data_IF_478781475433
#
_entry.id   IF_478781475433
#
_cell.length_a   1.000
_cell.length_b   1.000
_cell.length_c   1.000
_cell.angle_alpha   90.00
_cell.angle_beta   90.00
_cell.angle_gamma   90.00
#
_symmetry.space_group_name_H-M   'P 1'
#
loop_
_entity.id
_entity.type
_entity.pdbx_description
1 polymer ?
#
# COMPACT_ATOMS: atom_id res chain seq x y z
N UNK A 1 -62.76 -1.20 -22.45
CA UNK A 1 -61.29 -1.89 -22.07
C UNK A 1 -61.91 -3.23 -22.16
N UNK A 2 -62.17 -3.94 -23.09
CA UNK A 2 -61.92 -5.36 -22.95
C UNK A 2 -60.74 -6.30 -21.84
N UNK A 3 -61.09 -6.63 -21.04
CA UNK A 3 -59.51 -7.38 -20.70
C UNK A 3 -59.67 -9.31 -21.35
N UNK A 4 -58.70 -8.97 -22.16
CA UNK A 4 -58.32 -10.35 -22.87
C UNK A 4 -57.99 -11.38 -21.51
N UNK A 5 -58.82 -12.31 -21.79
CA UNK A 5 -58.40 -13.41 -20.67
C UNK A 5 -57.54 -14.43 -21.02
N UNK A 6 -56.53 -14.50 -20.22
CA UNK A 6 -55.17 -15.67 -21.02
C UNK A 6 -56.03 -16.90 -20.79
N UNK A 7 -55.48 -17.46 -21.64
CA UNK A 7 -55.69 -19.50 -21.97
C UNK A 7 -54.93 -19.78 -21.54
N UNK A 8 -55.70 -20.87 -20.56
CA UNK A 8 -54.33 -21.73 -19.89
C UNK A 8 -53.50 -21.77 -20.51
N UNK A 9 -53.46 -22.06 -21.73
CA UNK A 9 -52.11 -22.49 -22.97
C UNK A 9 -51.25 -21.19 -22.58
N UNK A 10 -51.03 -19.95 -22.97
CA UNK A 10 -50.52 -18.76 -22.74
C UNK A 10 -50.38 -18.79 -21.20
N UNK A 11 -50.74 -18.74 -19.95
CA UNK A 11 -50.07 -19.20 -18.90
C UNK A 11 -49.48 -19.73 -18.78
N UNK A 12 -49.44 -21.53 -19.56
CA UNK A 12 -48.17 -22.41 -19.39
C UNK A 12 -47.20 -22.07 -19.82
N UNK A 13 -47.33 -21.55 -21.14
CA UNK A 13 -46.14 -21.35 -22.32
C UNK A 13 -45.30 -20.38 -21.02
N UNK A 14 -45.85 -19.14 -20.94
CA UNK A 14 -45.27 -17.97 -19.79
C UNK A 14 -44.45 -18.54 -18.76
N UNK A 15 -45.40 -19.55 -17.72
CA UNK A 15 -44.56 -20.06 -16.43
C UNK A 15 -43.34 -20.76 -17.16
N UNK A 16 -42.68 -21.97 -18.47
CA UNK A 16 -42.05 -22.52 -18.93
C UNK A 16 -40.97 -21.22 -19.47
N UNK A 17 -41.30 -19.84 -19.96
CA UNK A 17 -40.28 -18.52 -20.21
C UNK A 17 -39.66 -18.35 -19.26
N UNK A 18 -40.30 -18.03 -17.85
CA UNK A 18 -40.20 -17.70 -16.40
C UNK A 18 -39.34 -18.87 -15.98
N UNK A 19 -39.19 -19.99 -15.71
CA UNK A 19 -38.30 -21.09 -15.66
C UNK A 19 -37.62 -20.89 -16.56
N UNK A 20 -36.79 -20.59 -17.49
CA UNK A 20 -35.85 -20.54 -18.13
C UNK A 20 -35.09 -19.19 -17.76
N UNK A 21 -35.91 -18.36 -17.85
CA UNK A 21 -35.29 -17.21 -17.20
C UNK A 21 -34.84 -17.37 -15.83
N UNK A 22 -35.37 -17.94 -14.96
CA UNK A 22 -35.41 -18.22 -13.15
C UNK A 22 -34.23 -19.26 -13.03
N UNK A 23 -33.70 -20.31 -14.35
CA UNK A 23 -32.83 -20.85 -14.14
C UNK A 23 -31.19 -20.20 -14.78
N UNK A 24 -31.50 -19.35 -15.59
CA UNK A 24 -30.59 -18.22 -16.14
C UNK A 24 -30.14 -17.96 -15.34
N UNK A 25 -30.97 -16.80 -14.23
CA UNK A 25 -30.30 -16.38 -13.34
C UNK A 25 -30.04 -16.52 -12.21
N UNK A 26 -29.75 -17.97 -12.24
CA UNK A 26 -29.53 -18.78 -10.91
C UNK A 26 -28.45 -18.32 -11.52
N UNK A 27 -27.83 -18.96 -12.55
CA UNK A 27 -26.70 -19.19 -12.89
C UNK A 27 -25.61 -17.99 -12.68
N UNK A 28 -26.08 -16.88 -13.27
CA UNK A 28 -25.56 -15.74 -13.43
C UNK A 28 -25.09 -15.35 -11.78
N UNK A 29 -26.00 -15.36 -10.91
CA UNK A 29 -25.84 -15.18 -9.77
C UNK A 29 -24.84 -16.21 -8.57
N UNK A 30 -24.76 -17.36 -9.40
CA UNK A 30 -23.60 -18.11 -9.05
C UNK A 30 -22.39 -17.91 -9.15
N UNK A 31 -22.12 -17.06 -10.51
CA UNK A 31 -20.54 -16.75 -11.18
C UNK A 31 -20.52 -15.65 -10.67
N UNK A 32 -21.81 -14.58 -10.35
CA UNK A 32 -21.29 -13.44 -9.37
C UNK A 32 -20.63 -13.49 -8.17
N UNK A 33 -21.13 -14.24 -7.32
CA UNK A 33 -20.40 -14.93 -6.27
C UNK A 33 -19.57 -15.57 -6.25
N UNK A 34 -18.81 -16.54 -6.50
CA UNK A 34 -17.83 -16.74 -7.18
C UNK A 34 -16.64 -15.82 -7.87
N UNK A 35 -17.17 -14.81 -8.39
CA UNK A 35 -16.22 -13.42 -9.01
C UNK A 35 -16.01 -12.23 -7.73
N UNK A 36 -16.85 -11.97 -6.93
CA UNK A 36 -16.85 -11.65 -5.30
C UNK A 36 -15.74 -12.61 -4.48
N UNK A 37 -16.07 -13.40 -4.42
CA UNK A 37 -15.41 -14.46 -3.13
C UNK A 37 -13.92 -14.43 -3.58
N UNK A 38 -13.31 -14.49 -4.96
CA UNK A 38 -12.19 -14.35 -5.59
C UNK A 38 -11.59 -12.30 -5.64
N UNK A 39 -12.37 -11.95 -5.80
CA UNK A 39 -12.57 -10.50 -5.57
C UNK A 39 -11.92 -10.50 -3.84
N UNK A 40 -12.19 -10.43 -2.92
CA UNK A 40 -11.98 -10.26 -1.99
C UNK A 40 -11.04 -10.96 -1.33
N UNK A 41 -10.45 -12.52 -1.97
CA UNK A 41 -8.98 -13.08 -1.73
C UNK A 41 -7.99 -11.86 -2.48
N UNK A 42 -8.53 -11.14 -3.05
CA UNK A 42 -7.70 -10.31 -3.90
C UNK A 42 -7.09 -9.21 -3.18
N UNK A 43 -8.04 -8.96 -2.50
CA UNK A 43 -8.42 -7.50 -1.73
C UNK A 43 -7.51 -7.81 -0.18
N UNK A 44 -7.63 -8.93 0.31
CA UNK A 44 -6.91 -9.32 1.41
C UNK A 44 -5.06 -9.75 1.36
N UNK A 45 -4.92 -10.43 0.01
CA UNK A 45 -3.16 -10.16 -0.49
C UNK A 45 -3.34 -8.44 -0.87
N UNK A 46 -3.78 -7.58 -1.17
CA UNK A 46 -3.58 -6.55 -1.47
C UNK A 46 -3.25 -5.62 -0.16
N UNK A 47 -4.12 -5.75 0.58
CA UNK A 47 -4.15 -5.63 2.21
C UNK A 47 -2.59 -6.20 3.26
N UNK A 48 -2.17 -7.62 2.56
CA UNK A 48 -1.07 -7.67 3.02
C UNK A 48 0.37 -6.93 2.43
N UNK A 49 0.39 -6.58 1.21
CA UNK A 49 1.35 -5.93 0.68
C UNK A 49 0.97 -4.94 1.23
N UNK A 50 -0.04 -3.91 1.41
CA UNK A 50 0.40 -2.80 2.02
C UNK A 50 0.71 -3.00 3.67
N UNK A 51 0.22 -3.65 4.70
CA UNK A 51 1.07 -4.33 5.69
C UNK A 51 2.37 -4.40 5.88
N UNK A 52 3.02 -5.02 5.02
CA UNK A 52 4.46 -5.40 4.76
C UNK A 52 4.91 -3.71 4.10
N UNK A 53 4.49 -3.17 3.39
CA UNK A 53 5.19 -1.51 2.88
C UNK A 53 4.99 -0.74 4.02
N UNK A 54 4.16 -0.95 5.18
CA UNK A 54 3.90 -0.42 6.79
C UNK A 54 4.71 -0.96 7.26
N UNK A 55 5.53 -1.99 7.60
CA UNK A 55 6.57 -2.45 8.55
C UNK A 55 8.37 -1.53 7.62
N UNK A 56 8.18 -1.77 5.85
CA UNK A 56 9.39 -0.89 5.58
C UNK A 56 9.53 0.30 6.20
N UNK A 57 8.23 1.11 6.44
CA UNK A 57 8.41 2.27 6.83
C UNK A 57 8.77 2.57 7.87
N UNK A 58 7.92 2.02 9.04
CA UNK A 58 8.82 1.74 10.58
C UNK A 58 10.45 1.63 10.67
N UNK A 59 10.61 0.40 9.74
CA UNK A 59 12.01 -0.05 9.98
C UNK A 59 12.85 1.21 9.29
N UNK A 60 12.62 1.53 8.39
CA UNK A 60 13.62 3.08 8.24
C UNK A 60 12.90 4.36 8.76
N UNK A 61 12.42 4.43 9.90
CA UNK A 61 11.87 5.40 10.52
C UNK A 61 12.50 5.12 11.95
N UNK A 62 12.31 3.80 12.23
CA UNK A 62 14.01 3.73 13.01
C UNK A 62 15.25 3.94 13.18
N UNK A 63 15.58 3.56 11.85
CA UNK A 63 16.82 3.79 11.49
C UNK A 63 17.17 5.29 10.97
N UNK A 64 16.51 6.23 10.97
CA UNK A 64 16.48 7.58 10.49
C UNK A 64 16.83 8.28 12.27
N UNK A 65 15.92 7.95 12.85
CA UNK A 65 16.36 8.05 14.48
C UNK A 65 17.44 7.78 15.02
N UNK A 66 17.68 6.83 14.26
CA UNK A 66 19.42 6.06 15.18
C UNK A 66 20.40 7.15 14.22
N UNK A 67 19.85 7.46 13.28
CA UNK A 67 21.01 8.57 12.82
C UNK A 67 21.07 9.74 13.10
N UNK A 68 20.00 10.19 13.41
CA UNK A 68 19.52 11.58 14.16
C UNK A 68 20.30 11.90 15.05
N UNK A 69 20.30 11.29 16.31
CA UNK A 69 20.84 10.39 17.64
C UNK A 69 22.54 10.42 17.74
N UNK A 70 23.06 9.76 16.37
CA UNK A 70 24.18 9.45 15.94
C UNK A 70 25.31 10.80 15.73
N UNK A 71 24.19 11.67 14.53
CA UNK A 71 24.77 12.97 14.25
C UNK A 71 25.13 13.76 15.67
N UNK A 72 23.89 14.15 16.50
CA UNK A 72 23.65 15.21 17.49
C UNK A 72 25.18 14.40 18.31
N UNK A 73 25.90 12.96 18.98
CA UNK A 73 26.64 12.81 19.38
C UNK A 73 27.99 12.71 18.79
N UNK A 74 28.05 13.07 17.54
CA UNK A 74 29.39 13.06 16.44
C UNK A 74 29.03 14.63 16.65
N UNK A 75 28.60 15.42 16.43
CA UNK A 75 28.47 17.19 16.37
C UNK A 75 28.91 17.78 17.54
N UNK A 76 28.66 17.01 19.08
CA UNK A 76 28.86 17.21 20.66
C UNK A 76 30.22 17.07 20.86
N UNK A 77 31.13 15.64 20.04
CA UNK A 77 32.47 15.58 19.94
C UNK A 77 32.96 16.57 18.85
N UNK A 78 33.03 17.08 18.14
CA UNK A 78 33.39 17.20 17.00
C UNK A 78 33.76 18.92 17.62
N UNK A 79 32.53 19.25 18.23
CA UNK A 79 32.61 20.56 19.10
C UNK A 79 33.23 20.71 20.19
N UNK A 80 33.87 19.49 20.83
CA UNK A 80 34.62 19.39 22.01
C UNK A 80 36.00 19.49 21.36
N UNK A 81 36.25 18.47 20.72
CA UNK A 81 37.80 18.55 19.66
C UNK A 81 38.42 19.86 19.23
N UNK A 82 37.19 20.34 18.93
CA UNK A 82 37.72 22.12 18.28
C UNK A 82 37.88 23.10 19.51
N UNK A 83 37.21 23.12 20.66
CA UNK A 83 37.64 24.05 21.97
C UNK A 83 38.81 23.51 22.76
N UNK A 84 38.92 22.11 22.58
CA UNK A 84 40.86 21.31 23.02
C UNK A 84 41.82 21.61 22.25
N UNK A 85 41.57 21.87 21.20
CA UNK A 85 42.38 21.98 20.21
C UNK A 85 42.57 22.39 19.07
N UNK A 86 42.04 23.95 18.98
CA UNK A 86 41.46 25.02 17.96
C UNK A 86 42.37 24.77 17.07
N UNK A 87 43.84 24.85 16.97
CA UNK A 87 45.09 24.60 15.81
C UNK A 87 45.38 23.78 15.67
N UNK A 88 44.83 22.49 15.96
CA UNK A 88 45.28 20.89 16.19
C UNK A 88 44.86 20.55 14.75
N UNK A 89 45.33 19.43 14.07
CA UNK A 89 44.73 18.79 12.70
C UNK A 89 43.73 17.82 13.77
N UNK A 90 42.61 17.67 13.13
CA UNK A 90 41.54 16.54 13.64
C UNK A 90 41.71 15.29 13.61
N UNK A 91 41.75 14.72 14.69
CA UNK A 91 42.07 13.03 15.10
C UNK A 91 41.25 12.62 14.40
N UNK A 92 42.03 11.47 13.66
CA UNK A 92 42.45 10.38 12.28
C UNK A 92 40.84 10.05 12.67
N UNK A 93 40.38 9.68 13.79
CA UNK A 93 39.34 8.67 14.53
C UNK A 93 38.19 9.78 14.47
N UNK A 94 37.78 10.83 14.28
CA UNK A 94 37.04 11.77 14.18
C UNK A 94 36.59 11.77 12.61
N UNK A 95 38.15 11.62 11.81
CA UNK A 95 37.73 11.83 10.45
C UNK A 95 36.98 10.54 10.09
N UNK A 96 37.59 9.45 10.55
CA UNK A 96 37.37 8.10 10.18
C UNK A 96 35.67 8.15 10.57
N UNK A 97 34.95 8.45 11.51
CA UNK A 97 33.68 8.95 11.95
C UNK A 97 32.65 9.42 11.15
N UNK A 98 33.34 10.70 10.83
CA UNK A 98 32.37 11.20 9.38
C UNK A 98 32.13 10.56 8.63
N UNK A 99 33.38 9.80 7.75
CA UNK A 99 33.30 8.95 6.37
C UNK A 99 32.09 8.15 6.70
N UNK A 100 32.16 7.19 7.74
CA UNK A 100 31.20 6.20 7.89
C UNK A 100 29.99 7.02 8.01
N UNK A 101 29.48 7.89 8.57
CA UNK A 101 28.70 8.87 9.14
C UNK A 101 27.86 8.87 7.27
N UNK A 102 28.58 9.35 6.19
CA UNK A 102 28.64 9.81 5.35
C UNK A 102 27.91 9.02 4.38
N UNK A 103 28.80 8.12 4.64
CA UNK A 103 28.05 6.54 3.79
C UNK A 103 26.94 6.26 4.22
N UNK A 104 26.82 5.83 5.78
CA UNK A 104 25.62 5.86 6.57
C UNK A 104 23.93 6.42 5.36
N UNK A 105 24.66 7.70 5.51
CA UNK A 105 23.67 8.88 5.78
C UNK A 105 23.09 8.83 3.47
N UNK A 106 24.17 8.60 3.35
CA UNK A 106 24.35 8.70 1.62
C UNK A 106 23.45 7.11 1.29
N UNK A 107 23.57 6.37 1.77
CA UNK A 107 22.84 5.01 1.69
C UNK A 107 21.24 5.09 2.26
N UNK A 108 20.71 5.81 3.47
CA UNK A 108 19.35 6.34 3.54
C UNK A 108 18.56 6.82 2.67
N UNK A 109 19.66 8.42 1.99
CA UNK A 109 19.12 9.10 1.44
C UNK A 109 18.46 8.13 0.29
N UNK A 110 19.56 7.37 -0.35
CA UNK A 110 19.00 5.97 -1.33
C UNK A 110 17.44 5.46 -0.94
N UNK A 111 17.69 5.02 0.23
CA UNK A 111 16.30 3.91 0.76
C UNK A 111 15.26 5.17 0.62
N UNK A 112 15.35 6.12 1.40
CA UNK A 112 14.45 6.81 1.41
C UNK A 112 13.17 7.83 -0.04
N UNK A 113 14.17 7.95 -1.61
CA UNK A 113 13.51 8.06 -2.37
C UNK A 113 13.04 7.04 -2.87
N UNK A 114 13.36 6.01 -3.04
CA UNK A 114 13.18 4.38 -3.21
C UNK A 114 12.05 3.74 -2.33
N UNK A 115 11.36 4.13 -1.32
CA UNK A 115 10.31 4.26 -0.54
C UNK A 115 9.60 5.23 -0.85
N UNK A 116 9.60 6.51 -1.07
CA UNK A 116 8.68 7.53 -1.04
C UNK A 116 8.43 7.57 -2.52
N UNK A 117 8.92 6.91 -3.62
CA UNK A 117 8.61 6.71 -5.07
C UNK A 117 7.65 5.30 -4.96
N UNK A 118 8.09 4.03 -4.25
CA UNK A 118 6.94 3.22 -4.13
C UNK A 118 5.64 3.40 -3.18
N UNK A 119 6.02 4.40 -2.09
CA UNK A 119 4.47 4.67 -1.28
C UNK A 119 3.83 5.48 -2.23
N UNK A 120 4.26 6.83 -2.80
CA UNK A 120 3.09 7.31 -3.68
C UNK A 120 2.29 6.21 -4.69
N UNK A 121 2.66 5.46 -5.36
CA UNK A 121 2.56 4.79 -6.34
C UNK A 121 1.56 3.44 -5.77
N UNK A 122 1.68 2.92 -4.75
CA UNK A 122 0.83 2.18 -3.87
C UNK A 122 -0.53 2.91 -3.28
N UNK A 123 0.10 3.89 -2.77
CA UNK A 123 -0.92 4.99 -2.31
C UNK A 123 -2.24 5.16 -3.67
N UNK A 124 -1.78 5.44 -4.51
CA UNK A 124 -2.78 6.02 -5.72
C UNK A 124 -3.23 4.62 -6.30
N UNK A 125 -2.84 3.90 -6.34
CA UNK A 125 -3.33 2.37 -6.87
C UNK A 125 -4.76 2.18 -5.60
N UNK A 126 -4.02 2.27 -4.23
CA UNK A 126 -5.57 2.10 -3.29
C UNK A 126 -6.36 3.15 -4.01
N UNK A 127 -6.34 4.24 -3.82
CA UNK A 127 -7.26 5.13 -3.69
C UNK A 127 -8.03 5.04 -4.83
N UNK A 128 -7.57 4.66 -6.17
CA UNK A 128 -8.24 4.37 -7.56
C UNK A 128 -9.17 3.78 -7.38
N UNK A 129 -8.58 2.29 -6.64
CA UNK A 129 -9.63 1.07 -6.13
C UNK A 129 -10.69 1.09 -5.72
N UNK A 130 -10.29 2.45 -4.41
CA UNK A 130 -11.71 2.26 -3.57
C UNK A 130 -12.77 2.91 -4.37
N UNK A 131 -12.14 4.62 -5.43
CA UNK A 131 -12.98 5.50 -5.89
C UNK A 131 -13.75 4.42 -7.05
N UNK A 132 -13.35 3.66 -7.57
CA UNK A 132 -14.01 2.73 -8.28
C UNK A 132 -15.08 1.82 -7.98
N UNK A 133 -14.65 1.20 -6.93
CA UNK A 133 -15.90 0.40 -6.24
C UNK A 133 -16.80 1.16 -5.52
N UNK A 134 -16.35 2.15 -4.99
CA UNK A 134 -17.36 3.88 -4.63
C UNK A 134 -18.50 3.70 -5.79
N UNK A 135 -18.15 4.02 -7.32
CA UNK A 135 -18.92 4.63 -8.24
C UNK A 135 -19.46 3.47 -8.54
N UNK A 136 -19.17 1.94 -8.59
CA UNK A 136 -19.97 0.69 -9.04
C UNK A 136 -21.37 0.52 -8.14
N UNK A 137 -21.18 0.69 -6.80
CA UNK A 137 -22.04 0.80 -5.97
C UNK A 137 -23.33 1.85 -6.06
#
# INVERSE_FOLDING_TARGET
MTQKVESPAELHADHRHWQSDISMWKFDIQEWRSEHESALEQIEQIAELIRLHQKALNDHADTVEAIEGGLEFHEQNLAASLRDHADSDLDDALLGGHAEESKKFESQRKAHERIKKHHHVAMAHVTALKHSLEAAM
#
